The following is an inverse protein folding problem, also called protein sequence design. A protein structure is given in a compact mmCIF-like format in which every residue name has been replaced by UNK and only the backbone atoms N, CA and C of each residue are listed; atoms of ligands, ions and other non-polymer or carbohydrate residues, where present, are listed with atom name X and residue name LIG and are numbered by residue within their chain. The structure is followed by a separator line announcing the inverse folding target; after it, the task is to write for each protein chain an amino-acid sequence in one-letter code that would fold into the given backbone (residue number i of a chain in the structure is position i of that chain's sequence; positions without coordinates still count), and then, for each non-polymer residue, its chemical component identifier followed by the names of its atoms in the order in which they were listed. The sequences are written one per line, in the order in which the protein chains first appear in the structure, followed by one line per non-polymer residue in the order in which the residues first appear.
data_IF_091844111690
#
_entry.id   IF_091844111690
#
_cell.length_a   1.000
_cell.length_b   1.000
_cell.length_c   1.000
_cell.angle_alpha   90.00
_cell.angle_beta   90.00
_cell.angle_gamma   90.00
#
_symmetry.space_group_name_H-M   'P 1'
#
loop_
_entity.id
_entity.type
_entity.pdbx_description
1 polymer ?
#
# COMPACT_ATOMS: atom_id res chain seq x y z
N UNK A 1 9.04 8.79 -4.40
CA UNK A 1 8.10 7.76 -5.38
C UNK A 1 6.60 8.68 -5.69
N UNK A 2 5.81 8.75 -4.44
CA UNK A 2 4.60 9.72 -4.83
C UNK A 2 5.08 10.95 -4.98
N UNK A 3 6.04 12.03 -5.01
CA UNK A 3 5.90 12.76 -5.48
C UNK A 3 6.42 13.17 -7.22
N UNK A 4 6.56 11.99 -7.71
CA UNK A 4 6.91 11.59 -9.05
C UNK A 4 4.94 11.20 -9.51
N UNK A 5 4.59 10.27 -8.84
CA UNK A 5 3.36 10.08 -9.85
C UNK A 5 1.96 12.02 -9.33
N UNK A 6 2.52 12.54 -8.53
CA UNK A 6 1.82 14.38 -8.66
C UNK A 6 2.35 14.75 -9.09
N UNK A 7 3.49 14.96 -9.78
CA UNK A 7 4.39 15.49 -10.57
C UNK A 7 3.83 15.09 -11.91
N UNK A 8 3.43 13.68 -12.35
CA UNK A 8 3.07 14.11 -13.82
C UNK A 8 1.88 13.40 -14.11
N UNK A 9 0.86 13.25 -12.75
CA UNK A 9 -0.95 13.05 -13.20
C UNK A 9 -1.10 14.50 -12.88
N UNK A 10 -0.90 15.74 -12.60
CA UNK A 10 -1.33 17.36 -12.62
C UNK A 10 -2.51 17.67 -12.06
N UNK A 11 -3.15 16.66 -11.65
CA UNK A 11 -3.96 16.83 -10.21
C UNK A 11 -3.40 16.87 -8.67
N UNK A 12 -3.70 17.71 -8.24
CA UNK A 12 -3.87 17.93 -6.93
C UNK A 12 -3.69 16.86 -5.63
N UNK A 13 -4.82 16.38 -6.51
CA UNK A 13 -5.13 14.79 -5.41
C UNK A 13 -5.00 13.93 -6.17
N UNK A 14 -4.80 13.00 -5.86
CA UNK A 14 -4.65 11.66 -6.61
C UNK A 14 -4.87 10.92 -5.54
N UNK A 15 -5.96 9.96 -5.30
CA UNK A 15 -6.37 8.65 -4.71
C UNK A 15 -4.91 7.77 -4.71
N UNK A 16 -4.13 7.38 -3.68
CA UNK A 16 -3.35 6.54 -3.48
C UNK A 16 -3.58 5.41 -2.30
N UNK A 17 -3.32 4.47 -2.12
CA UNK A 17 -3.20 3.32 -1.76
C UNK A 17 -2.11 3.05 -1.16
N UNK A 18 -1.84 2.64 0.05
CA UNK A 18 -0.18 2.07 0.20
C UNK A 18 -0.76 0.28 0.50
N UNK A 19 0.22 -0.87 -0.25
CA UNK A 19 0.14 -1.63 -0.05
C UNK A 19 1.38 -2.65 0.21
N UNK A 20 0.91 -3.58 1.55
CA UNK A 20 2.50 -4.15 2.06
C UNK A 20 1.63 -5.73 1.46
N UNK A 21 2.53 -5.64 -0.04
CA UNK A 21 2.50 -7.15 -0.67
C UNK A 21 3.21 -8.33 -0.14
N UNK A 22 2.82 -9.36 -0.66
CA UNK A 22 3.49 -11.14 -0.02
C UNK A 22 3.47 -10.94 1.44
N UNK A 23 2.59 -10.60 2.15
CA UNK A 23 2.28 -11.19 3.67
C UNK A 23 2.13 -12.79 3.57
N UNK A 24 2.59 -13.39 2.73
CA UNK A 24 2.96 -14.78 3.19
C UNK A 24 4.20 -15.68 3.56
N UNK A 25 5.12 -14.52 2.82
CA UNK A 25 6.81 -14.32 3.27
C UNK A 25 6.76 -14.09 4.96
N UNK A 26 6.52 -14.38 5.73
CA UNK A 26 6.20 -13.81 7.00
C UNK A 26 7.43 -14.06 8.05
N UNK A 27 8.17 -15.04 7.40
CA UNK A 27 9.95 -15.61 7.71
C UNK A 27 10.75 -14.87 7.24
N UNK A 28 10.41 -14.23 6.22
CA UNK A 28 11.44 -12.98 5.38
C UNK A 28 11.04 -11.56 5.26
N UNK A 29 10.06 -11.79 6.30
CA UNK A 29 9.60 -10.32 6.39
C UNK A 29 10.93 -9.33 7.03
N UNK A 30 11.02 -8.18 6.05
CA UNK A 30 12.02 -6.69 5.99
C UNK A 30 11.20 -5.80 6.98
N UNK A 31 9.96 -5.89 6.34
CA UNK A 31 8.93 -4.43 7.04
C UNK A 31 8.14 -4.38 7.74
N UNK A 32 8.14 -4.26 9.07
CA UNK A 32 7.05 -4.48 9.83
C UNK A 32 5.11 -3.90 9.34
N UNK A 33 4.73 -4.19 9.47
CA UNK A 33 3.55 -3.89 9.79
C UNK A 33 3.17 -2.07 10.45
N UNK A 34 4.35 -1.92 11.29
CA UNK A 34 3.77 -0.55 11.65
C UNK A 34 4.97 0.13 10.81
N UNK A 35 6.12 -0.05 10.45
CA UNK A 35 6.91 1.05 9.46
C UNK A 35 5.82 1.26 8.02
N UNK A 36 5.18 0.36 7.50
CA UNK A 36 4.25 0.23 6.42
C UNK A 36 3.10 1.67 6.63
N UNK A 37 2.22 1.27 7.90
CA UNK A 37 1.50 2.26 8.83
C UNK A 37 2.24 3.30 8.99
N UNK A 38 3.09 3.56 9.65
CA UNK A 38 4.29 4.98 9.79
C UNK A 38 3.95 5.57 8.01
N UNK A 39 4.37 5.09 7.17
CA UNK A 39 4.88 5.55 5.50
C UNK A 39 3.04 5.90 5.10
N UNK A 40 2.42 5.27 5.38
CA UNK A 40 1.35 5.31 4.85
C UNK A 40 0.44 6.77 5.49
N UNK A 41 0.20 7.08 6.82
CA UNK A 41 0.11 8.05 7.38
C UNK A 41 0.87 9.09 7.50
N UNK A 42 2.40 9.08 7.43
CA UNK A 42 3.22 9.80 6.34
C UNK A 42 2.54 10.65 4.80
N UNK A 43 1.95 9.70 3.74
CA UNK A 43 1.19 9.84 2.68
C UNK A 43 -0.01 10.22 2.94
N UNK A 44 -0.57 10.33 4.20
CA UNK A 44 -1.72 10.34 3.74
C UNK A 44 -3.14 9.65 3.10
N UNK A 45 -2.26 8.39 3.42
CA UNK A 45 -2.84 7.66 2.64
C UNK A 45 -3.39 6.58 2.99
N UNK A 46 -4.59 5.34 2.78
CA UNK A 46 -4.86 3.95 3.45
C UNK A 46 -3.48 2.94 3.43
N UNK A 47 -3.38 2.05 4.27
CA UNK A 47 -2.56 1.17 4.57
C UNK A 47 -3.41 -0.07 4.42
N UNK A 48 -2.87 -1.42 3.93
CA UNK A 48 -3.44 -2.78 3.72
C UNK A 48 -2.16 -3.57 3.18
N UNK A 49 -2.38 -4.78 3.96
CA UNK A 49 -0.98 -5.80 3.70
C UNK A 49 -1.65 -6.97 2.81
N UNK A 50 -1.21 -7.23 1.83
CA UNK A 50 -2.18 -8.69 0.96
C UNK A 50 -1.01 -9.85 0.43
N UNK A 51 -1.61 -10.79 -0.16
CA UNK A 51 -0.81 -11.67 -0.84
C UNK A 51 -1.19 -11.91 -2.01
N UNK A 52 -1.13 -11.53 -3.46
CA UNK A 52 -1.81 -11.99 -4.28
C UNK A 52 -1.29 -13.36 -4.97
N UNK A 53 -0.53 -13.90 -4.12
CA UNK A 53 0.02 -15.66 -3.88
C UNK A 53 -1.39 -16.46 -3.96
N UNK A 54 -1.72 -15.98 -2.33
CA UNK A 54 -2.77 -16.60 -1.91
C UNK A 54 -3.88 -16.00 -1.94
N UNK A 55 -4.10 -14.57 -2.42
CA UNK A 55 -5.53 -14.38 -3.14
C UNK A 55 -6.02 -13.34 -1.72
N UNK A 56 -5.06 -13.46 -0.67
CA UNK A 56 -5.49 -12.64 1.14
C UNK A 56 -5.50 -11.39 0.92
N UNK A 57 -7.05 -10.77 1.08
CA UNK A 57 -7.07 -9.28 0.43
C UNK A 57 -6.95 -8.06 -0.52
N UNK A 58 -6.95 -9.53 -1.57
CA UNK A 58 -7.10 -8.58 -2.59
C UNK A 58 -8.00 -8.18 -3.05
N UNK A 59 -9.36 -9.17 -3.17
CA UNK A 59 -10.70 -8.59 -3.39
C UNK A 59 -11.24 -7.40 -2.65
N UNK A 60 -11.22 -7.48 -1.56
CA UNK A 60 -11.11 -6.06 -0.78
C UNK A 60 -10.25 -5.12 -0.66
N UNK A 61 -9.07 -5.07 -1.36
CA UNK A 61 -8.01 -3.84 -1.48
C UNK A 61 -9.04 -3.19 -3.06
N UNK A 62 -9.67 -4.00 -4.21
CA UNK A 62 -9.66 -3.31 -5.22
C UNK A 62 -11.56 -2.71 -5.28
N UNK A 63 -12.26 -3.32 -3.74
CA UNK A 63 -13.31 -2.43 -3.22
C UNK A 63 -12.94 -1.53 -2.30
N UNK A 64 -12.01 -0.76 -2.13
CA UNK A 64 -11.91 0.45 -0.96
C UNK A 64 -11.05 1.68 -1.92
N UNK A 65 -10.93 1.13 -3.38
CA UNK A 65 -10.26 2.16 -4.60
C UNK A 65 -11.52 3.12 -5.29
#
# INVERSE_FOLDING_TARGET
MRDQIIRVKRYEKVPVILVGNKVDLESEREVSSNEGRALAEEWGCPFMETSAKSKTMVDELFAEI
#
